data_IF_119153725763
#
_entry.id   IF_119153725763
#
_cell.length_a   1.000
_cell.length_b   1.000
_cell.length_c   1.000
_cell.angle_alpha   90.00
_cell.angle_beta   90.00
_cell.angle_gamma   90.00
#
_symmetry.space_group_name_H-M   'P 1'
#
loop_
_entity.id
_entity.type
_entity.pdbx_description
1 polymer ?
#
# COMPACT_ATOMS: atom_id res chain seq x y z
N UNK A 1 3.41 -17.30 4.18
CA UNK A 1 2.93 -17.63 2.92
C UNK A 1 3.09 -16.02 1.78
N UNK A 2 3.53 -16.21 0.63
CA UNK A 2 3.81 -15.14 -0.59
C UNK A 2 2.11 -15.05 -1.12
N UNK A 3 2.09 -13.85 -1.01
CA UNK A 3 0.35 -13.67 -1.45
C UNK A 3 0.65 -13.93 -3.24
N UNK A 4 -0.02 -14.96 -4.01
CA UNK A 4 -0.37 -15.58 -5.44
C UNK A 4 -0.30 -14.13 -6.41
N UNK A 5 0.00 -14.08 -7.44
CA UNK A 5 -0.14 -13.40 -8.87
C UNK A 5 -1.13 -12.62 -8.65
N UNK A 6 -2.39 -13.67 -8.73
CA UNK A 6 -3.69 -13.05 -8.79
C UNK A 6 -4.12 -12.45 -7.66
N UNK A 7 -3.46 -13.04 -6.08
CA UNK A 7 -3.63 -11.97 -5.12
C UNK A 7 -3.15 -10.10 -4.79
N UNK A 8 -1.90 -10.57 -5.36
CA UNK A 8 -0.96 -9.24 -5.94
C UNK A 8 -1.73 -8.15 -6.57
N UNK A 9 -2.20 -8.74 -7.98
CA UNK A 9 -3.34 -8.01 -8.94
C UNK A 9 -4.26 -7.20 -8.14
N UNK A 10 -4.78 -8.05 -7.37
CA UNK A 10 -6.30 -7.84 -6.34
C UNK A 10 -5.23 -6.38 -5.63
N UNK A 11 -4.76 -6.68 -4.63
CA UNK A 11 -4.11 -6.27 -3.91
C UNK A 11 -3.55 -4.83 -4.87
N UNK A 12 -3.17 -4.64 -5.21
CA UNK A 12 -2.51 -3.61 -6.17
C UNK A 12 -3.51 -2.60 -6.41
N UNK A 13 -4.93 -3.51 -7.43
CA UNK A 13 -5.93 -2.53 -7.62
C UNK A 13 -6.85 -1.64 -6.66
N UNK A 14 -6.60 -2.33 -5.29
CA UNK A 14 -6.79 -1.63 -4.26
C UNK A 14 -6.24 -0.87 -3.74
N UNK A 15 -4.53 -0.62 -3.43
CA UNK A 15 -4.15 0.01 -3.19
C UNK A 15 -3.66 1.63 -4.11
N UNK A 16 -4.61 0.97 -5.59
CA UNK A 16 -4.60 2.05 -6.21
C UNK A 16 -5.90 3.29 -6.18
N UNK A 17 -6.88 2.61 -5.97
CA UNK A 17 -8.47 3.44 -5.54
C UNK A 17 -7.82 3.62 -4.36
N UNK A 18 -7.20 3.19 -3.27
CA UNK A 18 -7.41 4.15 -2.05
C UNK A 18 -6.47 4.86 -1.90
N UNK A 19 -5.60 5.27 -2.76
CA UNK A 19 -4.61 6.57 -3.61
C UNK A 19 -5.05 7.26 -4.13
N UNK A 20 -6.05 6.98 -4.76
CA UNK A 20 -7.06 8.00 -5.46
C UNK A 20 -7.43 8.46 -4.33
N UNK A 21 -8.71 7.87 -3.41
CA UNK A 21 -9.08 8.81 -2.77
C UNK A 21 -8.73 8.98 -1.89
N UNK A 22 -7.38 8.42 -1.09
CA UNK A 22 -6.54 9.28 -0.10
C UNK A 22 -6.26 11.10 -0.84
N UNK A 23 -6.59 11.07 -1.98
CA UNK A 23 -6.18 12.24 -3.51
C UNK A 23 -4.55 12.78 -2.16
N UNK A 24 -3.90 11.66 -2.13
CA UNK A 24 -2.13 12.53 -2.30
C UNK A 24 -1.62 12.23 -3.37
N UNK A 25 -0.20 13.11 -3.18
CA UNK A 25 0.74 13.17 -4.59
C UNK A 25 1.92 11.90 -3.80
N UNK A 26 2.15 11.20 -5.17
CA UNK A 26 3.05 10.34 -4.91
C UNK A 26 4.38 10.86 -3.78
N UNK A 27 4.38 12.14 -4.23
CA UNK A 27 5.99 12.65 -2.92
C UNK A 27 5.63 12.70 -1.87
N UNK A 28 4.08 13.49 -1.19
CA UNK A 28 3.17 12.90 -0.30
C UNK A 28 3.75 12.15 0.28
N UNK A 29 3.30 11.00 -0.78
CA UNK A 29 3.15 9.93 0.07
C UNK A 29 4.53 9.12 0.52
N UNK A 30 5.13 9.01 -0.56
CA UNK A 30 6.68 9.08 -0.29
C UNK A 30 7.14 9.53 1.18
N UNK A 31 7.17 11.05 1.40
CA UNK A 31 7.47 11.48 2.42
C UNK A 31 6.91 11.27 3.69
N UNK A 32 5.46 10.87 3.77
CA UNK A 32 4.83 10.52 4.81
C UNK A 32 5.63 9.12 5.28
N UNK A 33 5.79 8.34 3.95
CA UNK A 33 6.25 6.78 4.47
C UNK A 33 7.77 6.75 4.85
N UNK A 34 9.01 7.99 4.69
CA UNK A 34 10.14 8.05 5.39
C UNK A 34 10.81 7.22 3.98
N UNK A 35 10.23 7.18 2.42
CA UNK A 35 11.29 6.36 1.63
C UNK A 35 11.04 7.42 0.43
N UNK A 36 11.66 7.13 -0.38
CA UNK A 36 11.88 7.42 -2.26
C UNK A 36 10.45 7.65 -3.05
N UNK A 37 10.21 8.73 -3.52
CA UNK A 37 8.99 8.31 -4.58
C UNK A 37 9.41 6.84 -5.92
N UNK A 38 10.11 6.66 -5.87
CA UNK A 38 10.42 5.40 -6.63
C UNK A 38 9.98 4.18 -5.59
N UNK A 39 10.41 4.36 -4.19
CA UNK A 39 10.02 2.81 -3.71
C UNK A 39 8.44 2.52 -3.35
N UNK A 40 7.58 4.06 -3.03
CA UNK A 40 6.52 4.29 -3.00
C UNK A 40 5.69 3.80 -3.93
N UNK A 41 6.51 3.97 -5.09
CA UNK A 41 5.58 3.79 -6.36
C UNK A 41 5.41 2.28 -6.63
N UNK A 42 6.94 1.45 -6.50
CA UNK A 42 7.16 -0.24 -6.03
C UNK A 42 5.94 -0.50 -5.53
N UNK A 43 5.71 -0.08 -4.29
CA UNK A 43 4.70 -0.53 -3.11
C UNK A 43 3.28 -0.41 -3.64
N UNK A 44 3.35 0.46 -4.16
CA UNK A 44 1.93 1.03 -5.02
C UNK A 44 1.58 -0.51 -6.06
N UNK A 45 2.52 -0.65 -7.19
CA UNK A 45 2.67 -1.07 -7.71
C UNK A 45 2.87 -3.13 -7.48
N UNK A 46 3.07 -3.28 -6.20
CA UNK A 46 3.37 -4.93 -5.69
C UNK A 46 4.87 -5.02 -5.82
N UNK A 47 5.63 -4.06 -6.74
CA UNK A 47 6.61 -4.55 -7.41
C UNK A 47 7.86 -4.49 -6.11
N UNK A 48 8.59 -5.82 -5.26
CA UNK A 48 9.56 -6.35 -5.37
C UNK A 48 10.63 -6.77 -5.09
N UNK A 49 10.64 -6.46 -6.85
CA UNK A 49 12.05 -6.69 -7.08
C UNK A 49 13.49 -5.71 -6.81
N UNK A 50 13.10 -4.59 -6.14
CA UNK A 50 14.26 -4.19 -5.52
C UNK A 50 14.22 -4.09 -3.96
N UNK A 51 13.91 -4.68 -3.17
CA UNK A 51 13.05 -4.40 -1.76
C UNK A 51 13.36 -6.01 -0.87
N UNK A 52 13.83 -6.31 0.18
CA UNK A 52 14.01 -7.37 0.72
C UNK A 52 12.67 -8.01 1.27
N UNK A 53 12.09 -8.85 0.83
CA UNK A 53 10.47 -9.24 1.24
C UNK A 53 10.07 -9.00 2.76
N UNK A 54 10.76 -9.03 3.85
CA UNK A 54 10.11 -8.37 5.06
C UNK A 54 9.60 -6.87 5.21
N UNK A 55 11.29 -6.28 4.35
CA UNK A 55 10.77 -4.60 4.31
C UNK A 55 10.07 -4.21 3.55
N UNK A 56 9.26 -5.19 2.08
CA UNK A 56 8.43 -4.90 1.62
C UNK A 56 7.29 -5.13 1.82
N UNK A 57 6.88 -5.95 3.11
CA UNK A 57 5.86 -6.40 3.78
C UNK A 57 5.51 -4.71 5.01
N UNK A 58 6.56 -4.77 5.47
CA UNK A 58 6.14 -4.03 6.16
C UNK A 58 5.83 -2.47 5.83
N UNK A 59 6.84 -2.08 4.86
CA UNK A 59 6.23 -1.02 4.14
C UNK A 59 4.95 -0.67 3.23
N UNK A 60 4.39 -1.99 3.05
CA UNK A 60 3.01 -2.29 1.99
C UNK A 60 2.17 -2.13 3.60
N UNK A 61 1.99 -2.79 4.51
CA UNK A 61 1.20 -2.59 5.63
C UNK A 61 1.61 -0.49 6.18
N UNK A 62 2.41 -0.02 6.49
CA UNK A 62 2.34 1.18 6.50
C UNK A 62 1.48 2.40 5.87
N UNK A 63 1.80 1.84 4.30
CA UNK A 63 1.47 1.91 3.02
C UNK A 63 -0.28 2.31 3.37
N UNK A 64 -1.02 0.76 3.23
CA UNK A 64 -2.22 0.43 3.86
C UNK A 64 -2.70 1.33 5.14
N UNK A 65 -2.09 1.64 6.35
CA UNK A 65 -2.49 2.56 7.27
C UNK A 65 -2.91 3.77 7.10
N UNK A 66 -1.27 4.25 6.37
CA UNK A 66 -1.22 5.67 5.61
C UNK A 66 -2.57 6.07 5.24
N UNK A 67 -2.86 5.08 3.67
CA UNK A 67 -3.84 5.39 2.56
C UNK A 67 -5.08 5.73 4.09
N UNK A 68 -5.44 4.79 4.73
CA UNK A 68 -6.98 4.57 5.06
C UNK A 68 -7.51 5.71 6.33
N UNK A 69 -5.65 6.03 7.05
CA UNK A 69 -6.11 7.32 7.87
C UNK A 69 -6.25 8.44 7.18
N UNK A 70 -5.65 8.58 5.83
CA UNK A 70 -5.94 10.32 4.81
C UNK A 70 -7.47 9.90 4.62
N UNK A 71 -8.27 8.85 4.26
CA UNK A 71 -9.45 8.78 3.25
C UNK A 71 -10.13 9.02 4.96
N UNK A 72 -9.88 8.83 6.04
CA UNK A 72 -10.88 9.12 7.53
C UNK A 72 -10.42 10.68 7.60
N UNK A 73 -9.13 10.86 7.96
CA UNK A 73 -8.94 12.51 7.50
C UNK A 73 -10.31 13.28 6.98
N UNK A 74 -10.42 13.03 5.77
CA UNK A 74 -11.17 13.28 4.98
C UNK A 74 -12.25 13.25 4.84
N UNK A 75 -13.20 12.73 5.90
CA UNK A 75 -14.48 12.13 6.08
C UNK A 75 -14.71 10.90 5.49
N UNK A 76 -13.71 10.29 4.70
CA UNK A 76 -14.74 9.02 3.85
C UNK A 76 -14.10 7.60 4.64
N UNK A 77 -14.46 6.97 4.14
CA UNK A 77 -14.69 5.37 5.18
C UNK A 77 -13.70 4.61 4.09
N UNK A 78 -12.60 4.39 4.62
CA UNK A 78 -11.61 3.31 3.61
C UNK A 78 -12.07 2.06 3.67
N UNK A 79 -12.33 1.07 2.46
CA UNK A 79 -12.80 0.06 1.76
C UNK A 79 -11.88 -0.96 2.52
N UNK A 80 -12.19 -2.19 3.07
CA UNK A 80 -11.08 -3.55 2.84
C UNK A 80 -10.78 -3.91 2.17
N UNK A 81 -9.35 -4.52 2.28
CA UNK A 81 -8.23 -5.16 1.45
C UNK A 81 -8.84 -6.73 1.48
N UNK A 82 -9.12 -7.25 0.32
CA UNK A 82 -9.39 -8.50 -0.03
C UNK A 82 -8.61 -9.66 1.15
N UNK A 83 -7.11 -9.25 0.75
CA UNK A 83 -5.90 -10.06 1.30
C UNK A 83 -5.64 -9.51 2.60
N UNK A 84 -5.58 -8.86 3.38
CA UNK A 84 -5.28 -7.96 4.42
C UNK A 84 -4.26 -8.96 5.53
N UNK A 85 -5.35 -9.64 5.59
CA UNK A 85 -5.04 -11.05 6.89
C UNK A 85 -3.87 -11.53 6.25
N UNK A 86 -3.69 -11.74 4.71
CA UNK A 86 -2.84 -12.68 4.42
C UNK A 86 -1.13 -11.65 4.60
N UNK A 87 -1.58 -10.28 4.24
CA UNK A 87 -0.61 -9.23 4.71
C UNK A 87 0.39 -9.19 5.81
N UNK A 88 -0.78 -9.16 6.62
CA UNK A 88 -0.87 -8.70 7.91
C UNK A 88 -0.13 -9.96 9.03
N UNK A 89 -0.34 -10.94 8.94
CA UNK A 89 -0.34 -12.50 9.72
C UNK A 89 1.42 -13.27 8.92
N UNK A 90 2.12 -12.40 8.73
CA UNK A 90 3.87 -12.66 7.58
C UNK A 90 4.56 -12.34 9.20
#
# INVERSE_FOLDING_TARGET
MLLTETQRQTTRQELYAHYEDASLSLEALATQLGTSPKEARDILNMNMSHMDENLFYDRLISMINLLNSMITQKGGTPQSYTYIDQITKR
#
